data_IF_947984425528
#
_entry.id   IF_947984425528
#
_cell.length_a   1.000
_cell.length_b   1.000
_cell.length_c   1.000
_cell.angle_alpha   90.00
_cell.angle_beta   90.00
_cell.angle_gamma   90.00
#
_symmetry.space_group_name_H-M   'P 1'
#
loop_
_entity.id
_entity.type
_entity.pdbx_description
1 polymer ?
#
# COMPACT_ATOMS: atom_id res chain seq x y z
N UNK A 1 -13.92 19.54 1.26
CA UNK A 1 -13.10 18.62 2.36
C UNK A 1 -14.44 17.54 2.93
N UNK A 2 -14.65 16.12 2.75
CA UNK A 2 -15.75 14.94 3.51
C UNK A 2 -15.14 14.87 5.27
N UNK A 3 -16.80 14.34 5.92
CA UNK A 3 -16.22 14.49 7.01
C UNK A 3 -16.83 12.73 6.97
N UNK A 4 -16.22 11.75 7.79
CA UNK A 4 -17.20 10.88 7.77
C UNK A 4 -17.20 10.69 9.64
N UNK A 5 -18.15 10.19 9.86
CA UNK A 5 -18.55 9.58 11.25
C UNK A 5 -18.39 7.89 11.17
N UNK A 6 -17.68 7.53 12.17
CA UNK A 6 -18.02 5.95 12.13
C UNK A 6 -18.27 5.67 13.52
N UNK A 7 -19.67 4.55 13.42
CA UNK A 7 -20.63 4.43 14.68
C UNK A 7 -20.27 3.09 15.15
N UNK A 8 -20.49 3.09 16.53
CA UNK A 8 -20.36 1.36 17.33
C UNK A 8 -19.16 1.14 17.52
N UNK A 9 -18.20 1.99 17.34
CA UNK A 9 -16.77 1.36 17.30
C UNK A 9 -16.26 0.72 18.76
N UNK A 10 -16.30 -0.68 18.67
CA UNK A 10 -16.18 -1.42 20.20
C UNK A 10 -14.97 -0.41 21.30
N UNK A 11 -15.11 -0.15 22.20
CA UNK A 11 -14.39 0.10 23.32
C UNK A 11 -13.03 0.00 23.07
N UNK A 12 -12.57 -1.09 23.07
CA UNK A 12 -11.14 -1.85 23.06
C UNK A 12 -10.13 -0.81 21.73
N UNK A 13 -11.17 -1.95 20.65
CA UNK A 13 -10.46 -0.89 19.31
C UNK A 13 -9.98 0.42 19.37
N UNK A 14 -11.26 1.30 20.20
CA UNK A 14 -10.80 3.22 20.48
C UNK A 14 -9.55 2.77 21.27
N UNK A 15 -9.58 1.85 22.33
CA UNK A 15 -8.48 2.26 22.98
C UNK A 15 -7.53 1.62 22.44
N UNK A 16 -7.27 1.02 21.89
CA UNK A 16 -5.99 0.43 20.73
C UNK A 16 -5.06 1.65 20.41
N UNK A 17 -6.46 1.92 19.50
CA UNK A 17 -6.19 3.61 18.22
C UNK A 17 -5.66 4.99 18.82
N UNK A 18 -5.88 4.76 20.14
CA UNK A 18 -5.63 6.29 21.17
C UNK A 18 -4.37 6.20 21.33
N UNK A 19 -3.75 4.61 22.21
CA UNK A 19 -2.59 4.44 22.68
C UNK A 19 -1.94 4.77 21.18
N UNK A 20 -1.87 4.33 20.33
CA UNK A 20 -1.02 4.15 19.38
C UNK A 20 -1.14 5.76 18.66
N UNK A 21 -2.39 6.68 18.62
CA UNK A 21 -1.98 7.68 18.49
C UNK A 21 -1.17 8.82 19.68
N UNK A 22 -1.77 8.44 20.73
CA UNK A 22 -0.43 8.74 21.70
C UNK A 22 1.12 8.98 21.50
N UNK A 23 1.40 7.64 21.14
CA UNK A 23 2.94 7.16 21.34
C UNK A 23 3.43 7.86 19.68
N UNK A 24 2.59 7.86 18.77
CA UNK A 24 3.10 8.82 17.73
C UNK A 24 3.12 10.34 17.75
N UNK A 25 2.98 10.60 18.74
CA UNK A 25 2.58 11.75 19.07
C UNK A 25 1.54 13.10 18.43
N UNK A 26 0.00 12.42 17.79
CA UNK A 26 -0.66 12.71 17.21
C UNK A 26 -2.16 12.14 17.79
N UNK A 27 -2.70 13.55 17.39
CA UNK A 27 -4.27 13.08 18.16
C UNK A 27 -4.63 12.09 17.35
N UNK A 28 -5.89 11.79 18.06
CA UNK A 28 -6.53 10.80 17.44
C UNK A 28 -7.25 10.68 16.28
N UNK A 29 -7.73 11.60 15.61
CA UNK A 29 -8.39 12.50 14.48
C UNK A 29 -6.87 12.18 13.34
N UNK A 30 -5.94 13.00 13.71
CA UNK A 30 -4.99 12.67 12.55
C UNK A 30 -4.67 11.06 12.41
N UNK A 31 -4.27 10.70 13.25
CA UNK A 31 -3.95 9.08 13.10
C UNK A 31 -5.00 8.53 12.42
N UNK A 32 -6.30 8.41 12.77
CA UNK A 32 -7.36 7.91 11.80
C UNK A 32 -7.57 8.26 10.75
N UNK A 33 -6.94 9.41 10.38
CA UNK A 33 -6.90 10.00 9.09
C UNK A 33 -5.54 9.58 8.22
N UNK A 34 -4.62 9.36 8.71
CA UNK A 34 -3.26 8.92 8.57
C UNK A 34 -3.78 7.38 7.61
N UNK A 35 -4.22 7.19 8.81
CA UNK A 35 -4.70 5.51 8.62
C UNK A 35 -5.87 5.42 7.17
N UNK A 36 -6.76 6.05 7.35
CA UNK A 36 -7.58 5.96 6.15
C UNK A 36 -6.87 6.71 4.92
N UNK A 37 -6.19 7.38 4.62
CA UNK A 37 -5.52 7.77 3.80
C UNK A 37 -4.49 6.69 2.80
N UNK A 38 -3.62 6.38 4.09
CA UNK A 38 -2.55 4.90 3.59
C UNK A 38 -3.13 3.89 3.22
N UNK A 39 -4.44 3.40 3.53
CA UNK A 39 -5.54 1.99 3.33
C UNK A 39 -5.89 2.92 1.58
N UNK A 40 -6.53 3.77 1.91
CA UNK A 40 -7.11 4.69 0.16
C UNK A 40 -6.53 4.62 -0.97
N UNK A 41 -4.58 4.29 -0.62
CA UNK A 41 -3.27 4.69 -1.63
C UNK A 41 -3.05 3.29 -1.67
N UNK A 42 -3.45 2.45 -0.97
CA UNK A 42 -3.30 0.76 -1.40
C UNK A 42 -4.16 0.39 -2.34
N UNK A 43 -3.60 0.14 -3.76
CA UNK A 43 -4.83 -0.65 -4.47
C UNK A 43 -4.88 -2.47 -4.38
N UNK A 44 -5.96 -2.49 -4.30
CA UNK A 44 -6.29 -4.30 -4.12
C UNK A 44 -5.39 -4.76 -5.13
N UNK A 45 -5.53 -6.18 -5.07
CA UNK A 45 -4.65 -7.04 -5.57
C UNK A 45 -5.11 -7.21 -7.11
N UNK A 46 -6.53 -6.95 -7.08
CA UNK A 46 -6.83 -6.92 -8.60
C UNK A 46 -6.38 -5.48 -8.95
N UNK A 47 -6.80 -4.47 -8.63
CA UNK A 47 -6.31 -2.97 -9.36
C UNK A 47 -4.74 -3.07 -9.52
N UNK A 48 -4.13 -3.44 -8.58
CA UNK A 48 -2.75 -4.03 -8.32
C UNK A 48 -2.24 -4.41 -9.94
N UNK A 49 -3.00 -5.63 -10.25
CA UNK A 49 -2.41 -6.53 -11.61
C UNK A 49 -2.96 -5.55 -12.87
N UNK A 50 -4.40 -5.37 -13.08
CA UNK A 50 -4.84 -4.28 -13.67
C UNK A 50 -3.77 -3.34 -14.36
N UNK A 51 -3.38 -2.73 -12.88
CA UNK A 51 -2.01 -1.53 -13.54
C UNK A 51 -0.89 -1.78 -13.79
N UNK A 52 -0.43 -3.19 -13.61
CA UNK A 52 0.78 -3.53 -13.74
C UNK A 52 0.54 -4.13 -14.81
N UNK A 53 -0.28 -4.27 -15.75
CA UNK A 53 -0.57 -5.14 -17.18
C UNK A 53 -0.83 -3.60 -17.56
N UNK A 54 -1.46 -2.67 -17.25
CA UNK A 54 -1.36 -1.28 -18.32
C UNK A 54 0.35 -0.56 -18.47
N UNK A 55 0.61 -0.73 -17.08
CA UNK A 55 2.64 -0.51 -17.27
C UNK A 55 3.14 -1.41 -18.24
N UNK A 56 3.12 -2.48 -18.06
CA UNK A 56 3.78 -3.07 -19.21
C UNK A 56 3.73 -3.54 -20.87
N UNK A 57 2.07 -3.47 -20.68
CA UNK A 57 1.30 -3.18 -22.02
C UNK A 57 2.49 -1.60 -22.85
N UNK A 58 3.19 -0.93 -21.93
CA UNK A 58 3.61 0.82 -22.47
C UNK A 58 5.09 0.38 -22.68
N UNK A 59 5.88 -1.41 -21.73
CA UNK A 59 6.89 -0.86 -21.77
C UNK A 59 7.52 -1.69 -23.19
N UNK A 60 8.69 -1.08 -23.63
CA UNK A 60 9.51 -1.83 -24.65
C UNK A 60 10.30 -2.82 -24.42
N UNK A 61 10.50 -3.47 -22.68
CA UNK A 61 11.13 -4.56 -22.25
C UNK A 61 9.93 -5.57 -21.65
N UNK A 62 10.34 -6.69 -22.22
CA UNK A 62 9.53 -7.63 -22.04
C UNK A 62 9.66 -8.59 -21.10
N UNK A 63 8.77 -9.65 -20.83
CA UNK A 63 9.13 -10.73 -19.80
C UNK A 63 10.28 -11.22 -20.36
N UNK A 64 10.71 -11.84 -21.39
CA UNK A 64 11.51 -12.24 -21.92
C UNK A 64 12.92 -12.07 -21.82
N UNK A 65 13.14 -10.36 -21.90
CA UNK A 65 14.21 -9.59 -21.56
C UNK A 65 14.89 -9.50 -20.09
N UNK A 66 13.78 -9.31 -19.38
CA UNK A 66 14.18 -9.66 -17.83
C UNK A 66 14.57 -11.04 -17.41
N UNK A 67 13.72 -12.10 -18.42
CA UNK A 67 14.26 -13.44 -17.97
C UNK A 67 15.95 -13.34 -18.71
N UNK A 68 16.08 -13.10 -19.44
CA UNK A 68 17.87 -13.28 -20.05
C UNK A 68 18.79 -12.05 -19.16
N UNK A 69 18.60 -11.00 -19.13
CA UNK A 69 18.93 -10.26 -18.03
C UNK A 69 19.18 -10.94 -16.46
N UNK A 70 18.36 -11.41 -16.36
CA UNK A 70 18.10 -12.28 -15.05
C UNK A 70 19.75 -13.84 -15.42
N UNK A 71 19.35 -14.46 -16.32
CA UNK A 71 19.74 -15.75 -16.64
C UNK A 71 21.47 -14.80 -17.01
N UNK A 72 21.98 -13.88 -17.61
CA UNK A 72 23.37 -13.37 -17.85
C UNK A 72 23.63 -13.34 -16.42
N UNK A 73 23.17 -12.44 -15.38
CA UNK A 73 23.45 -12.20 -14.08
C UNK A 73 23.72 -13.38 -13.63
N UNK A 74 22.86 -14.84 -13.36
CA UNK A 74 23.54 -15.94 -12.87
C UNK A 74 24.85 -16.43 -13.68
N UNK A 75 25.19 -16.62 -15.03
CA UNK A 75 25.95 -17.14 -15.63
C UNK A 75 27.56 -16.08 -15.40
N UNK A 76 27.39 -14.68 -15.25
CA UNK A 76 28.52 -14.11 -15.22
C UNK A 76 28.65 -13.71 -13.61
N UNK A 77 28.35 -14.64 -12.96
CA UNK A 77 28.85 -14.80 -11.47
C UNK A 77 29.90 -16.21 -11.26
N UNK A 78 29.88 -16.56 -12.44
CA UNK A 78 30.46 -18.26 -12.39
C UNK A 78 31.73 -17.75 -13.09
#
# INVERSE_FOLDING_TARGET
MATIHVRDVPEDTLRILKTRAARSGQSLQNYVLQLLTGEAALLSLEEAAREARAIAARADVTADDISEAVREMREARW
#
